data_IF_406578555723
#
_entry.id   IF_406578555723
#
_cell.length_a   1.000
_cell.length_b   1.000
_cell.length_c   1.000
_cell.angle_alpha   90.00
_cell.angle_beta   90.00
_cell.angle_gamma   90.00
#
_symmetry.space_group_name_H-M   'P 1'
#
loop_
_entity.id
_entity.type
_entity.pdbx_description
1 polymer ?
#
# COMPACT_ATOMS: atom_id res chain seq x y z
N UNK A 1 26.29 22.68 -10.76
CA UNK A 1 25.50 21.86 -10.37
C UNK A 1 24.05 23.17 -10.08
N UNK A 2 22.99 22.20 -10.82
CA UNK A 2 21.74 23.18 -10.86
C UNK A 2 21.24 22.64 -9.49
N UNK A 3 20.95 23.76 -8.10
CA UNK A 3 20.53 23.65 -6.98
C UNK A 3 18.96 23.04 -7.03
N UNK A 4 18.43 21.55 -6.25
CA UNK A 4 17.50 21.17 -6.10
C UNK A 4 17.23 21.80 -4.44
N UNK A 5 15.92 23.05 -4.77
CA UNK A 5 15.88 22.84 -3.19
C UNK A 5 15.18 22.26 -2.33
N UNK A 6 15.76 21.69 -0.94
CA UNK A 6 15.05 20.99 -0.37
C UNK A 6 14.12 21.93 0.94
N UNK A 7 12.92 21.24 0.73
CA UNK A 7 12.30 21.84 2.02
C UNK A 7 11.63 20.77 3.39
N UNK A 8 12.46 20.67 4.34
CA UNK A 8 12.10 19.98 5.04
C UNK A 8 10.94 20.34 6.29
N UNK A 9 10.42 18.83 6.34
CA UNK A 9 9.32 19.30 7.48
C UNK A 9 7.78 19.74 6.80
N UNK A 10 7.74 19.77 5.32
CA UNK A 10 6.73 20.62 4.87
C UNK A 10 5.73 19.13 4.75
N UNK A 11 5.10 18.90 5.57
CA UNK A 11 3.52 17.72 5.62
C UNK A 11 2.95 18.14 5.07
N UNK A 12 2.55 17.20 4.23
CA UNK A 12 1.01 17.42 2.81
C UNK A 12 -0.30 18.44 3.61
N UNK A 13 -0.98 18.79 3.46
CA UNK A 13 -2.23 19.41 4.07
C UNK A 13 -3.40 18.50 3.14
N UNK A 14 -3.78 17.23 4.13
CA UNK A 14 -4.62 16.15 3.53
C UNK A 14 -5.88 16.34 3.64
N UNK A 15 -6.42 17.68 4.81
CA UNK A 15 -7.47 18.64 4.41
C UNK A 15 -8.47 19.01 3.25
N UNK A 16 -9.39 18.65 3.12
CA UNK A 16 -10.09 19.23 1.62
C UNK A 16 -9.74 21.09 1.08
N UNK A 17 -8.95 20.76 0.57
CA UNK A 17 -8.61 21.93 -0.06
C UNK A 17 -7.00 22.33 -0.06
N UNK A 18 -6.45 21.46 0.50
CA UNK A 18 -4.62 21.33 0.89
C UNK A 18 -4.04 20.98 -0.49
N UNK A 19 -5.35 20.56 -1.44
CA UNK A 19 -4.36 19.89 -3.07
C UNK A 19 -5.44 20.86 -3.85
N UNK A 20 -5.19 21.84 -4.48
CA UNK A 20 -5.92 22.58 -5.34
C UNK A 20 -5.93 21.86 -7.12
N UNK A 21 -6.77 21.54 -7.86
CA UNK A 21 -7.05 21.21 -9.37
C UNK A 21 -7.65 21.82 -9.59
N UNK A 22 -7.78 22.15 -11.16
CA UNK A 22 -7.81 22.18 -12.22
C UNK A 22 -8.32 21.49 -13.19
N UNK A 23 -9.34 21.03 -13.42
CA UNK A 23 -10.01 19.98 -13.94
C UNK A 23 -9.33 18.35 -13.63
N UNK A 24 -8.28 17.98 -14.02
CA UNK A 24 -8.04 16.81 -14.00
C UNK A 24 -6.39 17.21 -13.48
N UNK A 25 -5.73 18.82 -13.46
CA UNK A 25 -4.56 18.90 -13.82
C UNK A 25 -4.51 19.40 -11.65
N UNK A 26 -3.03 18.99 -11.04
CA UNK A 26 -2.97 19.95 -9.87
C UNK A 26 -2.55 21.40 -10.09
N UNK A 27 -3.11 21.81 -9.82
CA UNK A 27 -2.24 23.26 -9.90
C UNK A 27 -1.32 23.68 -8.33
N UNK A 28 -1.41 22.98 -7.47
CA UNK A 28 -0.78 23.13 -6.14
C UNK A 28 -0.60 22.49 -5.09
N UNK A 29 -0.16 22.70 -4.04
CA UNK A 29 -0.36 21.65 -2.78
C UNK A 29 -0.21 23.03 -1.66
N UNK A 30 -0.38 22.60 -0.95
CA UNK A 30 -0.39 23.29 0.52
C UNK A 30 -0.02 22.49 1.86
N UNK A 31 0.75 22.58 2.44
CA UNK A 31 1.31 22.15 3.93
C UNK A 31 0.79 22.57 5.24
N UNK A 32 0.73 22.05 6.04
CA UNK A 32 0.16 21.77 7.41
C UNK A 32 0.90 23.30 7.83
N UNK A 33 1.95 23.68 7.32
CA UNK A 33 2.35 24.78 8.25
C UNK A 33 1.38 26.37 6.80
N UNK A 34 0.98 26.02 6.31
CA UNK A 34 -0.27 26.92 5.23
C UNK A 34 0.44 27.68 4.05
N UNK A 35 1.80 26.79 4.03
CA UNK A 35 2.78 27.45 2.60
C UNK A 35 2.15 26.55 1.53
N UNK A 36 2.14 27.42 0.54
CA UNK A 36 1.59 26.82 -0.92
C UNK A 36 2.76 26.83 -1.49
N UNK A 37 2.53 25.65 -2.54
CA UNK A 37 3.97 25.15 -3.88
C UNK A 37 2.90 24.96 -4.70
N UNK A 38 3.59 25.68 -5.82
CA UNK A 38 3.14 25.89 -7.05
C UNK A 38 4.06 24.92 -8.53
N UNK A 39 3.15 23.92 -9.14
CA UNK A 39 3.95 23.33 -9.93
C UNK A 39 3.59 22.61 -11.28
N UNK A 40 4.37 22.75 -12.30
CA UNK A 40 3.66 22.33 -13.45
C UNK A 40 3.96 20.75 -13.45
N UNK A 41 4.30 20.02 -12.59
CA UNK A 41 4.13 18.39 -12.42
C UNK A 41 4.41 18.57 -10.89
N UNK A 42 3.74 17.39 -10.41
CA UNK A 42 3.58 16.89 -9.21
C UNK A 42 4.35 15.73 -9.12
N UNK A 43 5.31 15.19 -8.35
CA UNK A 43 5.62 13.85 -8.22
C UNK A 43 5.34 13.28 -6.55
N UNK A 44 4.39 12.16 -6.19
CA UNK A 44 4.84 11.54 -5.16
C UNK A 44 5.44 10.18 -4.65
N UNK A 45 6.48 10.07 -4.09
CA UNK A 45 7.67 9.58 -3.53
C UNK A 45 7.59 9.19 -2.57
N UNK A 46 6.22 8.82 -1.78
CA UNK A 46 5.90 8.86 -0.55
C UNK A 46 5.47 6.78 -0.47
N UNK A 47 6.05 6.86 1.10
CA UNK A 47 5.23 5.26 0.92
C UNK A 47 3.49 5.23 0.91
N UNK A 48 3.42 6.26 1.74
CA UNK A 48 1.86 6.34 1.97
C UNK A 48 1.51 6.65 0.81
N UNK A 49 1.59 7.32 -0.08
CA UNK A 49 1.09 7.76 -1.19
C UNK A 49 -0.40 9.00 -0.74
N UNK A 50 -0.35 10.20 -0.09
CA UNK A 50 -0.90 11.13 0.60
C UNK A 50 -1.58 12.14 -0.74
N UNK A 51 -0.93 12.51 -1.37
CA UNK A 51 -0.90 13.43 -2.55
C UNK A 51 -1.49 12.39 -3.61
N UNK A 52 -1.98 11.02 -3.82
CA UNK A 52 -2.79 10.35 -4.50
C UNK A 52 -3.94 10.56 -3.84
N UNK A 53 -4.36 10.23 -2.73
CA UNK A 53 -5.64 10.42 -2.22
C UNK A 53 -6.11 11.89 -2.33
N UNK A 54 -5.22 12.65 -1.19
CA UNK A 54 -5.67 14.30 -1.46
C UNK A 54 -6.22 14.74 -2.71
N UNK A 55 -5.63 14.13 -3.70
CA UNK A 55 -6.03 14.55 -5.67
C UNK A 55 -6.77 13.68 -5.88
N UNK A 56 -7.53 12.77 -5.07
CA UNK A 56 -8.80 11.87 -5.83
C UNK A 56 -8.05 11.83 -6.77
N UNK A 57 -7.58 11.23 -7.12
CA UNK A 57 -6.53 10.07 -7.94
C UNK A 57 -7.10 8.23 -7.84
N UNK A 58 -8.01 7.59 -8.27
CA UNK A 58 -8.01 6.21 -8.05
C UNK A 58 -6.44 5.37 -7.73
N UNK A 59 -6.89 4.58 -6.58
CA UNK A 59 -5.82 3.98 -6.32
C UNK A 59 -6.21 2.63 -5.56
N UNK A 60 -5.41 1.91 -5.46
CA UNK A 60 -5.87 0.24 -4.92
C UNK A 60 -4.71 -0.16 -3.63
N UNK A 61 -5.84 -0.32 -2.71
CA UNK A 61 -5.02 -0.87 -1.25
C UNK A 61 -4.59 -2.31 -1.38
N UNK A 62 -3.43 -2.86 -1.36
CA UNK A 62 -3.02 -4.46 -1.23
C UNK A 62 -2.57 -4.34 -2.91
N UNK A 63 -1.99 -5.99 -2.81
CA UNK A 63 -2.00 -6.27 -4.32
C UNK A 63 -3.16 -6.55 -5.30
N UNK A 64 -3.13 -5.96 -6.31
CA UNK A 64 -4.47 -6.57 -7.24
C UNK A 64 -4.67 -7.79 -7.82
N UNK A 65 -5.65 -8.63 -8.24
CA UNK A 65 -5.41 -9.98 -8.65
C UNK A 65 -4.89 -10.02 -9.97
N UNK A 66 -3.98 -10.98 -10.09
CA UNK A 66 -3.00 -11.15 -11.16
C UNK A 66 -4.22 -10.76 -12.76
N UNK A 67 -5.23 -11.64 -12.26
CA UNK A 67 -6.33 -11.35 -14.19
C UNK A 67 -6.69 -10.27 -13.96
N UNK A 68 -6.55 -8.98 -13.30
CA UNK A 68 -6.63 -7.75 -13.97
C UNK A 68 -5.63 -6.86 -14.82
N UNK A 69 -4.83 -6.79 -14.83
CA UNK A 69 -3.77 -6.79 -15.75
C UNK A 69 -2.86 -7.91 -16.27
N UNK A 70 -3.64 -9.04 -16.40
CA UNK A 70 -2.77 -10.23 -16.80
C UNK A 70 -1.27 -10.52 -16.65
N UNK A 71 -0.97 -10.08 -14.72
CA UNK A 71 0.31 -10.48 -14.32
C UNK A 71 -0.08 -11.50 -13.58
N UNK A 72 1.56 -12.55 -13.41
CA UNK A 72 1.44 -13.53 -13.19
C UNK A 72 1.96 -13.72 -11.72
N UNK A 73 2.06 -12.76 -10.72
CA UNK A 73 2.88 -12.54 -9.64
C UNK A 73 2.62 -11.50 -8.48
N UNK A 74 2.00 -11.02 -8.98
CA UNK A 74 0.83 -9.67 -7.97
C UNK A 74 -0.26 -10.32 -7.20
N UNK A 75 -1.10 -10.84 -7.70
CA UNK A 75 -2.23 -11.66 -6.70
C UNK A 75 -1.92 -12.65 -5.51
N UNK A 76 -2.66 -13.21 -4.78
CA UNK A 76 -2.36 -13.95 -3.98
C UNK A 76 -1.31 -15.36 -4.43
N UNK A 77 -0.17 -15.60 -3.92
CA UNK A 77 0.10 -16.63 -4.41
C UNK A 77 0.54 -17.85 -3.23
N UNK A 78 -0.02 -18.88 -3.26
CA UNK A 78 -0.47 -20.31 -2.76
C UNK A 78 0.63 -21.32 -3.26
N UNK A 79 1.41 -21.58 -2.41
CA UNK A 79 2.04 -22.83 -2.75
C UNK A 79 3.46 -22.45 -3.73
N UNK A 80 3.54 -21.49 -3.61
CA UNK A 80 4.67 -20.61 -4.54
C UNK A 80 5.65 -19.54 -3.62
N UNK A 81 7.06 -19.78 -3.20
CA UNK A 81 7.50 -19.77 -2.45
C UNK A 81 8.70 -18.87 -3.90
N UNK A 82 8.32 -17.75 -4.61
CA UNK A 82 8.89 -17.61 -5.42
C UNK A 82 10.39 -16.90 -5.30
N UNK A 83 10.59 -16.31 -4.28
CA UNK A 83 11.76 -16.27 -3.46
C UNK A 83 12.07 -16.62 -2.28
N UNK A 84 13.01 -17.13 -1.97
CA UNK A 84 13.65 -17.76 -0.17
C UNK A 84 13.63 -16.44 0.45
N UNK A 85 12.42 -15.99 1.16
CA UNK A 85 12.19 -14.83 2.16
C UNK A 85 13.50 -15.67 3.36
N UNK A 86 14.08 -13.84 3.83
CA UNK A 86 15.31 -13.61 4.82
C UNK A 86 14.40 -14.83 5.95
N UNK A 87 13.81 -14.92 6.32
CA UNK A 87 13.37 -15.98 7.64
C UNK A 87 13.55 -17.43 7.17
N UNK A 88 13.37 -18.06 6.11
CA UNK A 88 13.32 -19.39 5.91
C UNK A 88 11.74 -20.20 5.68
N UNK A 89 11.79 -21.49 5.62
CA UNK A 89 10.63 -21.87 5.97
C UNK A 89 10.95 -22.55 7.41
N UNK A 90 9.55 -22.65 7.94
CA UNK A 90 9.53 -23.11 9.23
C UNK A 90 10.02 -24.21 9.51
N UNK A 91 11.07 -24.94 10.34
CA UNK A 91 11.51 -26.46 10.19
C UNK A 91 10.71 -27.41 11.22
N UNK A 92 9.84 -26.61 11.64
CA UNK A 92 9.09 -27.42 12.04
C UNK A 92 7.42 -26.80 11.71
N UNK A 93 6.44 -27.76 11.41
CA UNK A 93 5.10 -27.07 11.30
C UNK A 93 4.45 -26.89 12.40
N UNK A 94 3.86 -24.97 12.14
CA UNK A 94 3.14 -24.23 13.13
C UNK A 94 1.60 -24.87 13.45
N UNK A 95 0.82 -25.81 14.17
CA UNK A 95 -0.59 -25.89 14.57
C UNK A 95 -1.45 -24.85 14.22
N UNK A 96 -2.00 -24.51 13.25
CA UNK A 96 -2.97 -23.62 13.25
C UNK A 96 -4.24 -23.53 13.92
N UNK A 97 -4.37 -24.55 14.74
CA UNK A 97 -5.00 -24.67 15.64
C UNK A 97 -5.26 -24.13 16.88
N UNK A 98 -5.96 -24.02 18.14
CA UNK A 98 -5.70 -23.34 19.65
C UNK A 98 -4.87 -24.47 20.16
N UNK A 99 -5.81 -25.72 20.45
CA UNK A 99 -4.65 -27.04 20.62
C UNK A 99 -3.75 -27.85 19.71
N UNK A 100 -2.27 -27.24 19.77
CA UNK A 100 -1.73 -28.06 18.65
C UNK A 100 -1.83 -29.63 18.36
N UNK A 101 -2.49 -30.22 16.61
CA UNK A 101 -2.90 -31.04 16.19
C UNK A 101 -4.25 -31.53 17.05
N UNK A 102 -4.79 -31.03 17.01
CA UNK A 102 -6.55 -31.20 17.76
C UNK A 102 -7.81 -29.65 16.80
N UNK A 103 -7.93 -30.47 15.46
CA UNK A 103 -9.36 -29.69 14.93
C UNK A 103 -9.93 -29.58 15.32
N UNK A 104 -10.55 -30.19 16.29
CA UNK A 104 -12.08 -30.13 17.04
C UNK A 104 -11.78 -28.40 18.17
N UNK A 105 -10.62 -28.22 18.82
CA UNK A 105 -10.29 -26.90 19.01
C UNK A 105 -10.49 -25.81 18.16
N UNK A 106 -10.49 -25.78 17.20
CA UNK A 106 -10.72 -24.52 16.54
C UNK A 106 -9.17 -23.82 15.66
N UNK A 107 -9.54 -22.78 15.02
CA UNK A 107 -8.32 -22.35 14.57
C UNK A 107 -7.70 -20.91 15.81
N UNK A 108 -6.56 -20.91 15.48
CA UNK A 108 -5.99 -19.27 16.05
C UNK A 108 -6.93 -18.09 15.70
N UNK A 109 -7.17 -17.16 16.57
CA UNK A 109 -7.25 -15.83 16.22
C UNK A 109 -6.82 -15.48 14.83
N UNK A 110 -7.37 -14.93 13.79
CA UNK A 110 -6.98 -14.50 12.89
C UNK A 110 -6.43 -15.46 11.19
N UNK A 111 -6.82 -16.31 11.81
CA UNK A 111 -6.73 -17.36 10.89
C UNK A 111 -8.09 -18.04 10.15
N UNK A 112 -7.81 -17.62 8.80
CA UNK A 112 -9.45 -18.24 8.12
C UNK A 112 -9.35 -19.79 7.68
N UNK A 113 -10.57 -20.12 7.79
CA UNK A 113 -10.84 -21.62 7.01
C UNK A 113 -10.72 -21.40 5.53
N UNK A 114 -10.99 -20.37 5.77
CA UNK A 114 -11.86 -19.83 4.03
C UNK A 114 -10.03 -19.51 2.94
N UNK A 115 -10.40 -20.13 2.00
CA UNK A 115 -9.25 -20.35 0.81
C UNK A 115 -8.89 -18.86 0.85
N UNK A 116 -7.94 -18.40 0.59
CA UNK A 116 -7.51 -17.05 -0.12
C UNK A 116 -8.03 -16.53 -1.19
N UNK A 117 -8.68 -15.12 -1.15
CA UNK A 117 -8.90 -14.72 -2.52
C UNK A 117 -7.98 -14.61 -3.71
N UNK A 118 -8.81 -13.88 -4.56
CA UNK A 118 -7.63 -13.34 -5.54
C UNK A 118 -7.31 -11.93 -5.34
N UNK A 119 -7.58 -11.27 -4.29
CA UNK A 119 -6.52 -10.44 -4.15
C UNK A 119 -5.76 -10.61 -2.91
N UNK A 120 -4.33 -9.62 -2.82
CA UNK A 120 -3.36 -10.44 -1.94
C UNK A 120 -3.54 -9.23 -0.51
#
# INVERSE_FOLDING_TARGET
>A
EEGIEIVREAWLDRSKGGVSKKNQTIESIRTLDGTTYKGKMFLDATYEGDLIDAAGVSFHVGREANSLYGEKWNGVQVGVLHHRHHFGIFKQGISPYVVPGDPKSGLLPKISADPPGEYG
#
